data_IF_218949848420
#
_entry.id   IF_218949848420
#
_cell.length_a   1.000
_cell.length_b   1.000
_cell.length_c   1.000
_cell.angle_alpha   90.00
_cell.angle_beta   90.00
_cell.angle_gamma   90.00
#
_symmetry.space_group_name_H-M   'P 1'
#
loop_
_entity.id
_entity.type
_entity.pdbx_description
1 polymer ?
#
# COMPACT_ATOMS: atom_id res chain seq x y z
N UNK A 1 5.62 4.12 -18.31
CA UNK A 1 5.16 5.22 -17.40
C UNK A 1 5.89 4.19 -16.01
N UNK A 2 6.87 5.14 -15.05
CA UNK A 2 7.37 4.74 -13.98
C UNK A 2 5.80 5.21 -12.42
N UNK A 3 6.68 4.34 -11.36
CA UNK A 3 5.71 4.48 -10.47
C UNK A 3 5.12 5.66 -10.06
N UNK A 4 6.17 7.18 -10.23
CA UNK A 4 5.43 8.10 -9.83
C UNK A 4 5.08 8.62 -10.41
N UNK A 5 4.92 8.94 -11.90
CA UNK A 5 4.04 9.04 -12.62
C UNK A 5 2.52 8.52 -12.74
N UNK A 6 2.62 7.63 -12.58
CA UNK A 6 1.14 5.94 -12.12
C UNK A 6 0.33 7.30 -11.12
N UNK A 7 1.23 7.31 -9.87
CA UNK A 7 0.22 7.81 -8.87
C UNK A 7 0.21 9.02 -8.73
N UNK A 8 1.06 9.97 -9.27
CA UNK A 8 0.47 11.00 -9.91
C UNK A 8 -0.63 11.54 -10.68
N UNK A 9 -0.55 10.51 -11.95
CA UNK A 9 -2.02 10.69 -12.74
C UNK A 9 -2.92 9.96 -12.55
N UNK A 10 -2.88 8.79 -11.90
CA UNK A 10 -4.14 7.95 -12.30
C UNK A 10 -5.41 8.22 -11.36
N UNK A 11 -6.68 8.62 -11.43
CA UNK A 11 -7.84 8.42 -11.42
C UNK A 11 -8.27 7.81 -10.24
N UNK A 12 -7.75 8.17 -8.89
CA UNK A 12 -8.14 6.68 -7.68
C UNK A 12 -9.82 7.56 -7.43
N UNK A 13 -10.30 6.44 -7.32
CA UNK A 13 -11.89 6.68 -6.62
C UNK A 13 -12.14 7.83 -5.35
N UNK A 14 -10.90 8.12 -4.54
CA UNK A 14 -11.39 9.05 -3.35
C UNK A 14 -9.86 9.63 -3.01
N UNK A 15 -9.41 10.47 -2.81
CA UNK A 15 -8.46 11.69 -1.93
C UNK A 15 -7.31 9.99 -0.85
N UNK A 16 -8.28 9.56 0.20
CA UNK A 16 -7.68 8.56 0.68
C UNK A 16 -6.43 7.30 -0.03
N UNK A 17 -6.95 6.98 -0.89
CA UNK A 17 -6.55 6.02 -1.83
C UNK A 17 -5.22 7.14 -2.83
N UNK A 18 -5.13 7.76 -2.62
CA UNK A 18 -3.87 9.00 -3.68
C UNK A 18 -3.18 9.03 -2.30
N UNK A 19 -3.74 9.64 -1.33
CA UNK A 19 -2.60 9.82 0.18
C UNK A 19 -1.76 8.53 0.27
N UNK A 20 -2.64 7.14 0.27
CA UNK A 20 -2.15 5.76 0.42
C UNK A 20 -1.02 5.60 -0.13
N UNK A 21 -0.97 5.58 -1.81
CA UNK A 21 -0.12 5.21 -2.84
C UNK A 21 0.97 6.18 -3.34
N UNK A 22 0.89 7.87 -2.52
CA UNK A 22 1.85 8.54 -2.16
C UNK A 22 2.71 7.77 -1.02
N UNK A 23 1.72 7.81 0.13
CA UNK A 23 3.20 7.63 1.08
C UNK A 23 3.63 5.59 1.30
N UNK A 24 3.40 5.07 0.47
CA UNK A 24 3.86 3.91 -0.17
C UNK A 24 4.77 4.35 -1.36
N UNK A 25 4.80 4.61 -2.16
CA UNK A 25 5.71 5.49 -3.06
C UNK A 25 6.79 6.18 -2.37
N UNK A 26 6.63 7.28 -1.73
CA UNK A 26 8.03 7.86 -0.87
C UNK A 26 8.40 6.83 0.73
N UNK A 27 8.01 6.03 0.74
CA UNK A 27 8.70 5.25 1.50
C UNK A 27 9.86 4.57 0.86
N UNK A 28 11.54 4.69 1.37
CA UNK A 28 12.24 4.48 0.62
C UNK A 28 13.05 5.38 -0.52
N UNK A 29 13.26 5.31 -1.46
CA UNK A 29 14.13 5.84 -2.40
C UNK A 29 13.06 7.05 -3.36
N UNK A 30 11.78 6.45 -2.86
CA UNK A 30 10.77 7.05 -3.80
C UNK A 30 10.72 7.14 -5.71
N UNK A 31 11.50 5.74 -5.63
CA UNK A 31 10.98 4.97 -6.80
C UNK A 31 10.14 4.26 -7.41
N UNK A 32 9.65 3.96 -5.96
CA UNK A 32 8.07 2.85 -6.10
C UNK A 32 8.25 1.26 -6.71
N UNK A 33 9.76 1.18 -6.41
CA UNK A 33 10.44 -0.34 -6.38
C UNK A 33 10.51 -1.41 -5.62
N UNK A 34 9.98 -2.22 -5.75
CA UNK A 34 10.34 -3.45 -4.17
C UNK A 34 8.99 -3.03 -3.12
N UNK A 35 9.27 -3.88 -2.39
CA UNK A 35 8.17 -4.34 -1.18
C UNK A 35 8.29 -3.11 -0.11
N UNK A 36 7.17 -2.36 0.31
CA UNK A 36 7.61 -1.52 1.52
C UNK A 36 6.45 -1.84 2.72
N UNK A 37 7.38 -2.08 3.78
CA UNK A 37 6.84 -2.25 4.80
C UNK A 37 6.37 -1.42 5.87
N UNK A 38 5.07 -1.06 5.89
CA UNK A 38 4.47 -0.14 6.90
C UNK A 38 3.48 -0.58 7.99
N UNK A 39 3.82 0.37 9.13
CA UNK A 39 2.46 -0.35 10.02
C UNK A 39 1.37 0.77 9.35
N UNK A 40 -0.04 0.11 9.71
CA UNK A 40 -1.75 0.46 9.77
C UNK A 40 -1.32 1.63 10.35
N UNK A 41 -1.16 1.95 11.72
CA UNK A 41 -1.17 3.13 12.36
C UNK A 41 -0.20 4.75 12.00
N UNK A 42 1.01 3.89 11.02
CA UNK A 42 1.79 5.00 10.57
C UNK A 42 0.90 5.60 9.35
N UNK A 43 0.16 4.74 8.40
CA UNK A 43 -0.65 5.01 7.07
C UNK A 43 -1.80 5.60 7.94
N UNK A 44 -2.45 5.50 8.94
CA UNK A 44 -3.73 6.05 9.22
C UNK A 44 -3.53 7.63 10.00
N UNK A 45 -2.25 7.63 10.49
CA UNK A 45 -1.80 9.15 11.06
C UNK A 45 -1.36 9.98 10.11
N UNK A 46 -0.46 9.63 8.65
CA UNK A 46 -0.51 10.30 7.71
C UNK A 46 -1.73 10.77 7.01
N UNK A 47 -2.80 9.81 6.48
CA UNK A 47 -4.02 10.17 5.82
C UNK A 47 -4.28 10.45 7.31
N UNK A 48 -4.40 11.18 8.45
CA UNK A 48 -5.16 12.02 9.24
C UNK A 48 -6.62 10.32 9.14
N UNK A 49 -7.01 9.56 9.04
CA UNK A 49 -7.57 8.75 9.01
C UNK A 49 -7.87 7.24 10.16
N UNK A 50 -8.86 6.83 10.21
CA UNK A 50 -8.76 5.71 11.25
C UNK A 50 -8.47 4.41 10.58
N UNK A 51 -7.74 3.52 11.10
CA UNK A 51 -7.35 2.60 10.21
C UNK A 51 -8.52 1.36 10.07
N UNK A 52 -9.58 1.06 10.37
CA UNK A 52 -10.56 1.02 9.59
C UNK A 52 -10.79 1.84 8.35
N UNK A 53 -10.29 2.54 8.03
CA UNK A 53 -10.94 3.41 6.87
C UNK A 53 -9.57 3.01 5.59
N UNK A 54 -8.04 2.88 6.33
CA UNK A 54 -6.88 2.49 5.78
C UNK A 54 -6.96 1.18 5.59
N UNK A 55 -7.51 0.35 6.25
CA UNK A 55 -7.67 -0.91 5.76
C UNK A 55 -8.69 -1.33 4.62
N UNK A 56 -9.67 -0.45 4.64
CA UNK A 56 -10.98 -0.57 3.49
C UNK A 56 -9.84 0.21 1.96
N UNK A 57 -9.63 1.48 2.40
CA UNK A 57 -8.72 1.83 1.22
C UNK A 57 -8.00 1.23 0.37
N UNK A 58 -7.32 0.41 1.15
CA UNK A 58 -6.38 -0.37 0.69
C UNK A 58 -6.41 -1.45 0.05
N UNK A 59 -7.76 -2.48 0.83
CA UNK A 59 -8.17 -3.56 -0.13
C UNK A 59 -8.72 -2.83 -1.09
N UNK A 60 -9.11 -2.13 -1.05
CA UNK A 60 -9.88 -1.57 -2.88
C UNK A 60 -8.82 -1.03 -3.69
N UNK A 61 -7.74 -0.31 -3.26
CA UNK A 61 -6.42 -0.64 -4.23
C UNK A 61 -5.70 -1.75 -4.33
N UNK A 62 -5.84 -2.92 -4.10
CA UNK A 62 -5.71 -4.01 -4.08
C UNK A 62 -6.68 -4.89 -4.89
N UNK A 63 -8.07 -4.63 -4.70
CA UNK A 63 -8.98 -4.99 -6.15
C UNK A 63 -8.51 -4.58 -7.16
N UNK A 64 -8.52 -3.29 -7.36
CA UNK A 64 -8.46 -2.05 -8.20
C UNK A 64 -6.85 -2.41 -9.27
N UNK A 65 -6.13 -3.75 -8.62
CA UNK A 65 -5.05 -3.35 -9.25
C UNK A 65 -3.64 -2.49 -9.22
N UNK A 66 -3.65 -2.12 -8.37
CA UNK A 66 -3.03 -0.82 -7.98
C UNK A 66 -2.08 -1.15 -6.92
N UNK A 67 -2.15 -1.57 -5.96
CA UNK A 67 -1.54 -2.13 -4.99
C UNK A 67 -1.64 -3.81 -4.24
N UNK A 68 -0.28 -4.59 -4.30
CA UNK A 68 -0.33 -5.89 -3.90
C UNK A 68 -0.18 -5.76 -2.12
N UNK A 69 -0.48 -6.47 -1.40
CA UNK A 69 -0.76 -6.34 -0.23
C UNK A 69 -0.23 -7.48 0.75
N UNK A 70 0.67 -7.78 0.98
CA UNK A 70 1.68 -8.91 1.87
C UNK A 70 1.58 -8.99 3.43
N UNK A 71 0.84 -9.88 4.25
CA UNK A 71 0.55 -9.95 5.76
C UNK A 71 2.07 -10.09 6.11
N UNK A 72 2.46 -9.74 7.17
CA UNK A 72 3.55 -9.92 8.08
C UNK A 72 3.08 -10.63 9.31
N UNK A 73 3.63 -12.07 9.40
CA UNK A 73 3.56 -12.69 10.44
C UNK A 73 4.79 -12.95 11.38
N UNK A 74 5.14 -12.90 12.33
CA UNK A 74 6.30 -13.06 13.76
C UNK A 74 5.47 -14.66 13.89
N UNK A 75 6.76 -15.59 14.32
CA UNK A 75 6.56 -16.95 14.26
C UNK A 75 7.33 -16.17 16.15
N UNK A 76 6.52 -16.83 16.94
CA UNK A 76 6.81 -16.95 18.16
C UNK A 76 7.51 -17.69 18.72
N UNK A 77 7.83 -18.19 20.06
CA UNK A 77 8.92 -19.10 20.56
C UNK A 77 8.02 -20.41 20.85
N UNK A 78 6.84 -20.57 20.91
CA UNK A 78 5.64 -21.62 21.21
C UNK A 78 5.39 -21.73 19.43
N UNK A 79 6.56 -22.06 18.65
CA UNK A 79 6.04 -21.89 17.26
C UNK A 79 4.42 -21.40 17.01
N UNK A 80 3.37 -20.73 17.16
CA UNK A 80 2.50 -19.72 16.65
C UNK A 80 2.98 -18.23 16.01
N UNK A 81 2.30 -18.60 14.78
CA UNK A 81 2.41 -17.19 14.14
C UNK A 81 1.58 -16.12 14.56
N UNK A 82 2.12 -15.22 15.08
CA UNK A 82 1.17 -13.69 15.04
C UNK A 82 1.29 -12.70 14.14
N UNK A 83 0.11 -12.35 13.53
CA UNK A 83 0.27 -11.30 12.49
C UNK A 83 0.47 -9.82 13.03
N UNK A 84 1.55 -9.50 12.19
CA UNK A 84 2.17 -8.16 13.12
C UNK A 84 0.97 -7.25 12.29
N UNK A 85 1.06 -5.93 13.12
CA UNK A 85 0.42 -4.50 12.85
C UNK A 85 0.97 -4.45 11.18
N UNK A 86 2.16 -4.60 10.93
CA UNK A 86 3.03 -3.75 9.70
C UNK A 86 2.55 -4.82 8.52
N UNK A 87 2.17 -4.76 7.02
CA UNK A 87 2.02 -4.39 6.12
C UNK A 87 3.16 -4.61 4.93
N UNK A 88 3.39 -5.35 3.94
CA UNK A 88 4.53 -5.04 3.14
C UNK A 88 3.02 -4.73 1.72
N UNK A 89 4.08 -3.83 1.13
CA UNK A 89 2.83 -2.92 -0.13
C UNK A 89 3.76 -2.74 -0.92
N UNK A 90 2.96 -3.39 -2.07
CA UNK A 90 3.90 -3.27 -3.34
C UNK A 90 3.05 -2.60 -5.11
N UNK A 91 3.85 -1.40 -5.33
CA UNK A 91 2.72 -1.03 -6.27
C UNK A 91 2.83 -1.63 -7.46
N UNK A 92 1.25 -1.58 -7.84
CA UNK A 92 1.70 -2.15 -9.10
C UNK A 92 0.93 -1.40 -10.35
N UNK A 93 1.90 -1.09 -11.33
CA UNK A 93 1.52 -0.85 -12.56
C UNK A 93 0.54 -1.49 -13.31
N UNK A 94 -0.45 -1.21 -13.66
CA UNK A 94 -1.43 -2.23 -14.86
C UNK A 94 -0.49 -1.74 -16.02
N UNK A 95 0.19 -2.92 -16.41
CA UNK A 95 0.76 -2.64 -18.15
C UNK A 95 -0.92 -2.54 -18.66
N UNK A 96 -1.21 -1.23 -19.14
CA UNK A 96 -2.25 -0.66 -20.03
C UNK A 96 -1.64 -1.84 -21.27
N UNK A 97 -2.59 -3.20 -21.29
CA UNK A 97 -2.31 -3.73 -22.70
C UNK A 97 -2.76 -2.98 -24.21
N UNK A 98 -1.01 -2.84 -25.22
CA UNK A 98 -1.02 -2.03 -26.10
C UNK A 98 -2.13 -2.73 -26.86
N UNK A 99 -3.75 -2.27 -26.93
CA UNK A 99 -4.28 -2.63 -27.67
C UNK A 99 -4.34 -1.50 -29.29
#
# INVERSE_FOLDING_TARGET
MNCFQFVCGCAFDNPIQRLIMLRVLMSGSSDGEGERVIDHQVLADFCCCSKQAIFRETLALERAGYLHIRKIATLTIDAKARLQPARGYTILMLRKEVV
#
